data_IF_245597075487
#
_entry.id   IF_245597075487
#
_cell.length_a   1.000
_cell.length_b   1.000
_cell.length_c   1.000
_cell.angle_alpha   90.00
_cell.angle_beta   90.00
_cell.angle_gamma   90.00
#
_symmetry.space_group_name_H-M   'P 1'
#
loop_
_entity.id
_entity.type
_entity.pdbx_description
1 polymer ?
#
# COMPACT_ATOMS: atom_id res chain seq x y z
N UNK A 1 -0.61 -9.90 5.98
CA UNK A 1 -0.08 -8.55 6.57
C UNK A 1 1.04 -8.49 6.83
N UNK A 2 1.45 -7.69 6.57
CA UNK A 2 3.17 -7.84 6.62
C UNK A 2 3.62 -7.78 7.86
N UNK A 3 4.59 -8.32 8.95
CA UNK A 3 5.13 -8.35 9.94
C UNK A 3 5.02 -6.73 10.81
N UNK A 4 6.29 -5.89 10.09
CA UNK A 4 6.52 -4.77 10.02
C UNK A 4 5.47 -3.45 10.75
N UNK A 5 4.33 -3.54 9.70
CA UNK A 5 2.65 -2.97 9.79
C UNK A 5 2.01 -3.18 11.18
N UNK A 6 2.40 -4.21 11.74
CA UNK A 6 1.46 -4.49 12.86
C UNK A 6 1.51 -3.36 14.05
N UNK A 7 2.43 -2.53 14.55
CA UNK A 7 1.99 -1.55 15.26
C UNK A 7 1.52 -0.63 14.95
N UNK A 8 1.45 -0.63 13.86
CA UNK A 8 1.05 0.80 13.18
C UNK A 8 -0.92 0.79 13.25
N UNK A 9 -0.97 -0.33 13.02
CA UNK A 9 -2.53 -1.16 13.09
C UNK A 9 -3.23 -1.35 14.10
N UNK A 10 -2.37 -1.70 15.35
CA UNK A 10 -2.91 -2.18 16.72
C UNK A 10 -3.14 -0.25 17.34
N UNK A 11 -2.94 0.68 16.70
CA UNK A 11 -3.00 2.01 17.39
C UNK A 11 -4.56 1.97 16.06
N UNK A 12 -5.90 2.43 17.22
CA UNK A 12 -7.14 2.74 16.75
C UNK A 12 -7.08 3.97 15.58
N UNK A 13 -6.14 5.19 15.98
CA UNK A 13 -6.10 6.20 15.35
C UNK A 13 -5.12 6.31 14.20
N UNK A 14 -4.29 5.71 14.30
CA UNK A 14 -3.58 5.90 13.08
C UNK A 14 -4.15 4.65 12.14
N UNK A 15 -4.85 3.34 12.41
CA UNK A 15 -5.73 2.21 11.31
C UNK A 15 -6.94 3.26 10.64
N UNK A 16 -7.67 3.99 11.98
CA UNK A 16 -8.55 4.99 11.31
C UNK A 16 -8.31 5.94 10.51
N UNK A 17 -6.75 6.90 10.58
CA UNK A 17 -6.20 7.90 9.93
C UNK A 17 -5.81 6.84 8.30
N UNK A 18 -5.22 6.06 8.62
CA UNK A 18 -4.74 5.07 7.18
C UNK A 18 -6.10 4.92 6.34
N UNK A 19 -6.73 4.35 7.04
CA UNK A 19 -8.25 3.87 6.51
C UNK A 19 -9.10 4.64 5.92
N UNK A 20 -8.81 5.96 6.18
CA UNK A 20 -10.15 7.01 5.65
C UNK A 20 -9.13 7.69 4.59
N UNK A 21 -7.40 7.75 4.38
CA UNK A 21 -7.23 7.67 3.08
C UNK A 21 -6.65 7.42 2.01
N UNK A 22 -7.26 5.49 2.30
CA UNK A 22 -7.42 4.90 1.71
C UNK A 22 -8.36 4.31 1.06
N UNK A 23 -8.47 4.62 -0.23
CA UNK A 23 -9.90 4.38 -1.36
C UNK A 23 -10.55 2.95 -1.36
N UNK A 24 -9.68 2.21 -1.31
CA UNK A 24 -9.81 0.60 -0.51
C UNK A 24 -10.38 0.59 0.46
N UNK A 25 -10.19 1.26 1.43
CA UNK A 25 -11.29 1.40 3.22
C UNK A 25 -10.33 -0.06 3.42
N UNK A 26 -9.61 -0.45 3.31
CA UNK A 26 -8.54 -2.07 4.12
C UNK A 26 -7.19 -1.78 3.57
N UNK A 27 -6.88 -2.28 4.75
CA UNK A 27 -4.80 -3.26 4.49
C UNK A 27 -5.22 -3.83 3.44
N UNK A 28 -4.22 -3.96 2.58
CA UNK A 28 -3.62 -4.97 1.67
C UNK A 28 -3.37 -6.07 2.36
N UNK A 29 -3.45 -7.25 1.73
CA UNK A 29 -2.59 -8.75 1.91
C UNK A 29 -1.65 -8.79 1.22
N UNK A 30 -0.73 -9.76 1.74
CA UNK A 30 0.85 -9.61 1.10
C UNK A 30 0.72 -10.48 -0.32
N UNK A 31 -0.42 -11.17 -0.37
CA UNK A 31 -0.43 -11.93 -1.77
C UNK A 31 -1.05 -10.91 -3.16
N UNK A 32 -1.50 -9.59 -2.73
CA UNK A 32 -1.82 -8.82 -3.61
C UNK A 32 -0.77 -7.84 -4.11
N UNK A 33 0.08 -7.87 -3.60
CA UNK A 33 1.84 -7.48 -3.90
C UNK A 33 2.84 -8.41 -4.40
N UNK A 34 2.37 -9.73 -4.50
CA UNK A 34 3.05 -11.43 -4.85
C UNK A 34 2.31 -11.42 -5.88
N UNK A 35 1.14 -11.26 -6.40
CA UNK A 35 0.13 -11.30 -7.42
C UNK A 35 1.20 -10.11 -8.83
N UNK A 36 1.13 -8.89 -8.23
CA UNK A 36 2.00 -8.04 -8.84
C UNK A 36 3.23 -8.39 -9.52
N UNK A 37 4.10 -8.78 -8.69
CA UNK A 37 5.82 -9.42 -8.48
C UNK A 37 4.96 -10.48 -9.75
N UNK A 38 4.66 -11.41 -9.55
CA UNK A 38 4.24 -12.43 -10.38
C UNK A 38 3.84 -12.16 -11.81
N UNK A 39 3.03 -11.31 -12.15
CA UNK A 39 2.77 -11.14 -13.04
C UNK A 39 4.07 -10.28 -14.42
N UNK A 40 4.47 -9.07 -13.17
CA UNK A 40 5.95 -8.63 -13.93
C UNK A 40 6.92 -9.56 -14.34
N UNK A 41 6.67 -10.78 -13.45
CA UNK A 41 7.85 -11.74 -14.00
C UNK A 41 7.40 -12.47 -15.54
N UNK A 42 5.97 -12.48 -15.74
CA UNK A 42 5.53 -13.52 -17.06
C UNK A 42 5.95 -12.38 -18.14
N UNK A 43 6.08 -13.33 -19.47
CA UNK A 43 6.34 -13.01 -20.40
C UNK A 43 5.31 -11.29 -21.20
N UNK A 44 4.22 -11.51 -20.87
CA UNK A 44 3.02 -10.56 -21.18
C UNK A 44 3.74 -9.30 -20.06
N UNK A 45 3.73 -8.82 -19.64
CA UNK A 45 4.63 -8.17 -19.04
C UNK A 45 6.19 -7.84 -19.74
N UNK A 46 6.61 -7.96 -21.21
CA UNK A 46 7.81 -8.11 -21.88
C UNK A 46 7.94 -6.98 -22.14
N UNK A 47 7.39 -5.57 -22.54
CA UNK A 47 7.63 -4.58 -22.57
C UNK A 47 6.92 -3.39 -21.24
N UNK A 48 7.10 -3.99 -20.27
CA UNK A 48 7.05 -3.51 -19.02
C UNK A 48 8.28 -2.65 -18.32
N UNK A 49 8.94 -1.65 -18.21
CA UNK A 49 10.19 -1.74 -17.82
C UNK A 49 10.01 0.24 -17.28
N UNK A 50 11.28 0.55 -16.55
CA UNK A 50 11.61 1.52 -15.79
C UNK A 50 10.40 2.02 -15.37
N UNK A 51 9.30 1.18 -14.69
CA UNK A 51 8.21 1.43 -14.15
C UNK A 51 8.12 1.66 -12.70
N UNK A 52 7.64 2.84 -12.02
CA UNK A 52 7.31 2.70 -10.43
C UNK A 52 5.80 2.53 -10.05
N UNK A 53 5.56 1.19 -10.14
CA UNK A 53 3.84 0.72 -9.88
C UNK A 53 3.32 0.64 -8.29
N UNK A 54 2.38 2.03 -8.00
CA UNK A 54 1.83 1.70 -7.04
C UNK A 54 0.71 0.74 -6.41
N UNK A 55 0.81 -0.16 -5.16
CA UNK A 55 0.27 -1.04 -5.15
C UNK A 55 -0.27 -1.12 -3.51
N UNK A 56 -1.46 0.26 -3.24
CA UNK A 56 -1.63 0.61 -1.97
C UNK A 56 -2.91 0.76 -1.52
N UNK A 57 -3.84 0.57 -2.51
CA UNK A 57 -4.91 0.19 -2.77
C UNK A 57 -5.54 1.91 -2.72
N UNK A 58 -4.60 2.83 -3.46
CA UNK A 58 -5.01 4.23 -3.73
C UNK A 58 -4.34 5.08 -2.46
N UNK A 59 -3.55 5.01 -1.49
CA UNK A 59 -3.14 5.81 -0.44
C UNK A 59 -2.19 6.61 -0.90
N UNK A 60 -1.48 6.55 -2.01
CA UNK A 60 -0.90 7.75 -2.38
C UNK A 60 -1.37 8.63 -2.72
N UNK A 61 -2.69 8.74 -3.17
CA UNK A 61 -3.75 10.43 -3.76
C UNK A 61 -3.99 11.24 -2.88
N UNK A 62 -4.40 10.66 -1.20
CA UNK A 62 -4.37 10.79 0.04
C UNK A 62 -2.94 11.44 0.32
N UNK A 63 -2.34 10.66 0.34
CA UNK A 63 -0.93 10.53 1.56
C UNK A 63 -1.25 10.17 3.14
N UNK A 64 0.25 10.69 3.23
CA UNK A 64 -0.35 11.05 4.64
C UNK A 64 0.66 13.05 4.98
N UNK A 65 -0.63 13.18 5.51
CA UNK A 65 0.18 14.95 6.05
C UNK A 65 0.86 14.84 7.30
N UNK A 66 2.20 15.23 6.54
CA UNK A 66 3.46 15.57 7.86
C UNK A 66 3.02 16.10 9.11
N UNK A 67 2.34 16.75 10.07
CA UNK A 67 2.74 17.60 11.05
C UNK A 67 3.48 17.86 12.23
N UNK A 68 4.59 18.40 12.08
CA UNK A 68 5.28 18.62 13.02
C UNK A 68 5.03 18.52 14.22
N UNK A 69 5.85 17.90 15.21
CA UNK A 69 5.29 17.92 16.85
C UNK A 69 5.93 19.17 17.27
N UNK A 70 4.79 20.08 17.57
CA UNK A 70 5.21 20.89 18.42
C UNK A 70 5.84 21.11 19.54
#
# INVERSE_FOLDING_TARGET
MTPSLRPYLEDVSLREGLLSRTPLGRVGEPNEVASLVVFLCLPAASYITGQTICIDGGLIVNGFSYQPQA
#
